data_IF_664985365164
#
_entry.id   IF_664985365164
#
_cell.length_a   1.000
_cell.length_b   1.000
_cell.length_c   1.000
_cell.angle_alpha   90.00
_cell.angle_beta   90.00
_cell.angle_gamma   90.00
#
_symmetry.space_group_name_H-M   'P 1'
#
loop_
_entity.id
_entity.type
_entity.pdbx_description
1 polymer ?
#
# COMPACT_ATOMS: atom_id res chain seq x y z
N UNK A 1 -16.70 -11.97 -14.08
CA UNK A 1 -17.13 -11.33 -14.70
C UNK A 1 -16.44 -10.54 -14.04
N UNK A 2 -15.81 -9.29 -13.95
CA UNK A 2 -14.90 -7.90 -13.26
C UNK A 2 -16.46 -7.18 -13.26
N UNK A 3 -16.02 -6.82 -11.64
CA UNK A 3 -17.52 -6.22 -11.10
C UNK A 3 -16.77 -5.08 -10.38
N UNK A 4 -15.70 -5.12 -9.75
CA UNK A 4 -15.22 -4.19 -9.19
C UNK A 4 -13.51 -3.46 -9.78
N UNK A 5 -13.57 -2.71 -10.20
CA UNK A 5 -12.23 -2.40 -10.26
C UNK A 5 -11.49 -1.66 -9.28
N UNK A 6 -10.61 -1.43 -8.44
CA UNK A 6 -9.86 -0.46 -7.86
C UNK A 6 -8.35 0.09 -8.43
N UNK A 7 -7.94 1.39 -8.41
CA UNK A 7 -7.67 1.70 -8.97
C UNK A 7 -6.41 2.46 -7.88
N UNK A 8 -5.35 1.84 -7.42
CA UNK A 8 -4.49 1.98 -6.41
C UNK A 8 -3.61 3.21 -6.77
N UNK A 9 -2.44 4.19 -5.72
CA UNK A 9 -1.62 4.79 -6.17
C UNK A 9 -0.03 4.32 -5.85
N UNK A 10 -0.47 3.81 -4.66
CA UNK A 10 0.68 2.35 -4.65
C UNK A 10 0.55 1.21 -4.55
N UNK A 11 1.65 0.25 -4.20
CA UNK A 11 1.42 -1.66 -4.37
C UNK A 11 0.96 -1.68 -2.86
N UNK A 12 1.44 -1.03 -1.79
CA UNK A 12 1.42 -1.37 -0.41
C UNK A 12 -0.25 -1.02 -0.19
N UNK A 13 -0.88 -0.13 -0.26
CA UNK A 13 -2.32 0.15 -0.94
C UNK A 13 -2.91 -0.03 -1.74
N UNK A 14 -2.61 -0.78 -2.76
CA UNK A 14 -3.32 -1.80 -3.43
C UNK A 14 -3.80 -3.39 -2.80
N UNK A 15 -3.01 -3.35 -2.12
CA UNK A 15 -2.48 -4.90 -1.04
C UNK A 15 -3.58 -4.92 -0.14
N UNK A 16 -3.55 -3.52 0.67
CA UNK A 16 -4.43 -3.36 2.16
C UNK A 16 -5.70 -3.08 1.78
N UNK A 17 -6.04 -2.86 0.86
CA UNK A 17 -7.60 -2.89 0.27
C UNK A 17 -8.08 -3.88 -0.44
N UNK A 18 -7.56 -4.58 -1.63
CA UNK A 18 -7.43 -5.62 -2.07
C UNK A 18 -8.05 -6.69 -1.18
N UNK A 19 -7.53 -7.02 0.31
CA UNK A 19 -7.45 -7.70 0.79
C UNK A 19 -8.57 -8.14 1.52
N UNK A 20 -9.47 -6.32 1.69
CA UNK A 20 -10.82 -6.05 2.59
C UNK A 20 -11.87 -7.13 1.63
N UNK A 21 -11.27 -7.46 0.61
CA UNK A 21 -12.45 -8.49 -0.21
C UNK A 21 -11.96 -9.63 -0.17
N UNK A 22 -10.54 -10.09 -0.57
CA UNK A 22 -10.11 -11.45 -0.40
C UNK A 22 -10.54 -12.21 0.91
N UNK A 23 -10.14 -11.21 2.03
CA UNK A 23 -10.42 -11.78 3.63
C UNK A 23 -11.87 -12.78 3.63
N UNK A 24 -12.57 -11.95 2.54
CA UNK A 24 -13.77 -12.80 2.46
C UNK A 24 -14.13 -14.00 1.72
N UNK A 25 -13.57 -14.32 1.11
CA UNK A 25 -13.64 -15.46 -0.11
C UNK A 25 -13.69 -14.78 -1.81
N UNK A 26 -13.31 -13.32 -1.83
CA UNK A 26 -13.95 -12.76 -2.60
C UNK A 26 -12.38 -12.93 -3.66
N UNK A 27 -12.74 -13.66 -5.05
CA UNK A 27 -11.71 -13.56 -6.18
C UNK A 27 -11.10 -12.34 -6.52
N UNK A 28 -9.84 -11.87 -5.91
CA UNK A 28 -9.44 -10.68 -5.98
C UNK A 28 -8.11 -10.71 -6.08
N UNK A 29 -7.44 -9.35 -7.58
CA UNK A 29 -6.16 -9.88 -7.98
C UNK A 29 -5.41 -8.27 -8.24
N UNK A 30 -4.47 -8.40 -7.65
CA UNK A 30 -3.55 -6.53 -7.28
C UNK A 30 -2.52 -7.32 -8.80
N UNK A 31 -2.70 -6.18 -9.28
CA UNK A 31 -1.24 -5.95 -10.04
C UNK A 31 -0.85 -4.79 -10.73
N UNK A 32 0.41 -4.73 -10.83
CA UNK A 32 1.39 -3.29 -10.92
C UNK A 32 1.23 -2.77 -12.43
N UNK A 33 1.12 -1.48 -12.68
CA UNK A 33 0.62 -1.18 -13.96
C UNK A 33 -0.04 -1.43 -14.93
N UNK A 34 0.06 -1.78 -16.12
CA UNK A 34 -0.70 -2.13 -16.84
C UNK A 34 -1.38 -3.74 -16.47
N UNK A 35 -2.94 -3.15 -16.64
CA UNK A 35 -3.88 -4.43 -16.45
C UNK A 35 -4.76 -4.68 -17.94
N UNK A 36 -4.93 -5.79 -18.30
CA UNK A 36 -6.41 -5.83 -19.70
C UNK A 36 -7.78 -6.71 -19.04
N UNK A 37 -8.34 -5.67 -18.80
CA UNK A 37 -9.71 -5.71 -18.43
C UNK A 37 -10.47 -6.66 -18.81
N UNK A 38 -9.85 -6.92 -19.61
CA UNK A 38 -10.79 -7.99 -21.10
C UNK A 38 -10.43 -9.41 -20.34
N UNK A 39 -9.21 -9.65 -20.12
CA UNK A 39 -8.74 -10.71 -19.94
C UNK A 39 -8.63 -10.82 -18.43
N UNK A 40 -9.40 -10.09 -17.47
CA UNK A 40 -9.49 -10.49 -15.51
C UNK A 40 -10.81 -11.18 -15.86
N UNK A 41 -10.33 -12.78 -15.07
CA UNK A 41 -11.02 -13.55 -14.33
C UNK A 41 -11.53 -13.09 -13.35
N UNK A 42 -10.60 -12.51 -12.01
CA UNK A 42 -11.27 -12.31 -11.33
C UNK A 42 -12.71 -11.36 -10.80
N UNK A 43 -12.75 -11.37 -10.05
CA UNK A 43 -14.32 -10.80 -9.83
C UNK A 43 -13.75 -8.83 -9.11
N UNK A 44 -12.91 -9.00 -8.66
CA UNK A 44 -12.08 -7.64 -8.22
C UNK A 44 -10.79 -7.73 -8.97
N UNK A 45 -10.67 -6.72 -9.33
CA UNK A 45 -9.35 -6.31 -9.67
C UNK A 45 -8.52 -5.12 -9.37
N UNK A 46 -7.37 -5.34 -8.63
CA UNK A 46 -7.06 -3.68 -8.05
C UNK A 46 -5.54 -3.74 -9.01
N UNK A 47 -5.63 -2.50 -9.60
CA UNK A 47 -4.32 -2.14 -10.48
C UNK A 47 -3.47 -0.97 -9.69
N UNK A 48 -2.59 -1.16 -9.29
CA UNK A 48 -1.40 -0.47 -8.56
C UNK A 48 -1.03 0.27 -10.08
N UNK A 49 -1.25 1.48 -9.79
CA UNK A 49 -0.56 2.79 -10.50
C UNK A 49 0.89 3.00 -10.57
N UNK A 50 1.26 3.11 -9.56
CA UNK A 50 2.73 4.03 -8.53
C UNK A 50 2.76 5.52 -9.13
N UNK A 51 1.51 5.65 -9.09
CA UNK A 51 1.30 7.26 -9.46
C UNK A 51 1.56 8.45 -8.35
N UNK A 52 1.52 7.75 -6.80
CA UNK A 52 1.84 8.66 -5.70
C UNK A 52 2.65 9.68 -5.71
N UNK A 53 3.74 9.26 -6.36
CA UNK A 53 5.16 10.52 -6.85
C UNK A 53 5.50 10.83 -8.30
N UNK A 54 4.37 10.65 -9.16
CA UNK A 54 4.29 11.34 -10.52
C UNK A 54 3.78 12.67 -10.32
N UNK A 55 4.17 13.18 -11.29
CA UNK A 55 3.69 14.99 -11.77
C UNK A 55 2.13 14.11 -11.36
N UNK A 56 0.94 15.69 -11.41
CA UNK A 56 -0.40 15.30 -11.08
C UNK A 56 -1.20 14.74 -12.39
N UNK A 57 -0.48 15.95 -13.45
CA UNK A 57 -1.25 15.10 -15.18
C UNK A 57 -0.44 13.95 -15.38
N UNK A 58 0.49 13.32 -14.98
CA UNK A 58 0.86 12.04 -15.18
C UNK A 58 0.07 11.12 -14.55
N UNK A 59 -0.28 11.59 -13.13
CA UNK A 59 -1.23 10.60 -12.32
C UNK A 59 -2.69 10.35 -12.56
N UNK A 60 -2.94 11.90 -13.05
CA UNK A 60 -4.29 11.96 -13.86
C UNK A 60 -4.51 11.03 -15.04
N UNK A 61 -3.78 11.46 -15.57
CA UNK A 61 -3.77 10.45 -17.12
C UNK A 61 -3.48 8.94 -17.02
N UNK A 62 -3.18 8.47 -16.00
CA UNK A 62 -2.93 6.52 -15.67
C UNK A 62 -4.53 6.45 -15.33
N UNK A 63 -5.14 7.31 -14.09
CA UNK A 63 -6.28 7.31 -14.13
C UNK A 63 -7.47 6.90 -14.73
N UNK A 64 -7.45 8.24 -15.62
CA UNK A 64 -7.97 8.30 -16.59
C UNK A 64 -8.45 7.26 -17.89
N UNK A 65 -7.35 6.68 -17.81
CA UNK A 65 -7.09 5.69 -18.88
C UNK A 65 -7.32 4.40 -18.48
N UNK A 66 -7.44 3.93 -16.97
CA UNK A 66 -7.87 2.78 -16.81
C UNK A 66 -9.21 2.84 -16.32
N UNK A 67 -10.00 4.06 -15.61
CA UNK A 67 -11.43 4.47 -15.99
C UNK A 67 -12.26 4.37 -16.67
N UNK A 68 -11.34 4.81 -17.93
CA UNK A 68 -11.82 4.62 -19.52
C UNK A 68 -12.50 3.42 -19.90
N UNK A 69 -11.07 2.82 -19.97
CA UNK A 69 -10.98 1.32 -19.92
C UNK A 69 -12.36 0.39 -19.27
N UNK A 70 -12.31 0.90 -17.98
CA UNK A 70 -13.64 0.09 -17.05
C UNK A 70 -14.98 0.42 -17.46
N UNK A 71 -14.82 1.49 -18.00
CA UNK A 71 -16.78 1.99 -18.73
C UNK A 71 -16.73 1.31 -19.94
N UNK A 72 -15.70 1.18 -20.59
CA UNK A 72 -15.60 0.43 -21.88
C UNK A 72 -15.75 -0.99 -21.49
N UNK A 73 -15.02 -1.69 -21.01
CA UNK A 73 -15.58 -3.08 -20.34
C UNK A 73 -16.82 -3.44 -19.57
N UNK A 74 -18.09 -2.04 -19.44
CA UNK A 74 -18.99 -2.84 -18.79
C UNK A 74 -18.44 -2.87 -17.04
N UNK A 75 -17.48 -2.51 -16.30
CA UNK A 75 -17.35 -2.71 -15.12
C UNK A 75 -18.31 -2.14 -14.42
N UNK A 76 -19.10 -3.18 -13.39
CA UNK A 76 -20.09 -1.99 -12.32
C UNK A 76 -19.67 -1.39 -11.37
N UNK A 77 -18.47 -1.31 -10.91
CA UNK A 77 -18.35 0.01 -10.03
C UNK A 77 -16.23 0.06 -9.98
N UNK A 78 -16.13 1.52 -10.29
CA UNK A 78 -14.75 2.03 -10.13
C UNK A 78 -14.62 2.56 -8.95
N UNK A 79 -13.78 2.04 -7.96
CA UNK A 79 -12.77 2.42 -7.10
C UNK A 79 -11.46 3.40 -6.64
N UNK A 80 -11.53 4.73 -6.69
CA UNK A 80 -10.10 4.95 -6.14
C UNK A 80 -9.57 4.99 -4.69
N UNK A 81 -8.94 4.23 -5.06
CA UNK A 81 -8.00 4.18 -3.63
C UNK A 81 -6.87 5.35 -3.51
N UNK A 82 -6.96 5.48 -2.21
CA UNK A 82 -6.14 6.62 -1.77
C UNK A 82 -5.08 6.61 -0.88
N UNK A 83 -3.90 7.16 -0.69
CA UNK A 83 -3.62 7.22 0.76
C UNK A 83 -4.36 8.06 1.26
N UNK A 84 -4.42 7.35 2.85
CA UNK A 84 -5.16 6.70 4.15
C UNK A 84 -4.71 8.45 4.75
N UNK A 85 -3.54 9.14 4.59
CA UNK A 85 -2.72 10.41 4.88
C UNK A 85 -3.12 11.55 4.00
N UNK A 86 -4.05 10.78 2.51
CA UNK A 86 -3.84 12.43 1.99
C UNK A 86 -2.64 12.81 1.34
N UNK A 87 -1.78 11.55 0.94
CA UNK A 87 -0.59 11.96 0.27
C UNK A 87 -0.75 12.01 -0.82
N UNK A 88 -0.11 12.44 -2.34
CA UNK A 88 0.01 11.96 -3.39
C UNK A 88 -0.96 13.07 -4.13
N UNK A 89 -1.33 12.38 -4.92
CA UNK A 89 -1.99 13.46 -6.28
C UNK A 89 -3.71 13.41 -6.11
N UNK A 90 -4.10 13.40 -4.91
CA UNK A 90 -5.42 13.07 -4.86
C UNK A 90 -6.50 14.05 -5.59
N UNK A 91 -6.54 15.51 -5.44
CA UNK A 91 -7.50 15.70 -6.47
C UNK A 91 -7.21 15.78 -8.00
N UNK A 92 -6.13 15.24 -8.46
CA UNK A 92 -6.02 15.08 -9.69
C UNK A 92 -6.69 13.88 -10.36
N UNK A 93 -6.33 12.53 -9.35
CA UNK A 93 -6.88 11.61 -9.42
C UNK A 93 -8.16 11.74 -9.42
N UNK A 94 -8.93 12.16 -8.29
CA UNK A 94 -10.13 11.98 -8.02
C UNK A 94 -10.98 12.77 -9.34
N UNK A 95 -10.30 13.81 -9.74
CA UNK A 95 -10.94 14.48 -10.67
C UNK A 95 -10.55 13.57 -12.18
N UNK A 96 -10.03 13.28 -12.66
CA UNK A 96 -9.39 12.02 -13.98
C UNK A 96 -10.73 11.36 -13.82
N UNK A 97 -10.78 10.38 -12.49
CA UNK A 97 -11.84 9.39 -12.47
C UNK A 97 -13.40 9.94 -13.03
N UNK A 98 -13.82 11.04 -12.16
CA UNK A 98 -15.14 11.75 -12.36
C UNK A 98 -15.42 11.69 -14.10
N UNK A 99 -14.29 12.75 -14.05
CA UNK A 99 -14.24 13.04 -15.60
C UNK A 99 -14.42 11.79 -16.91
N UNK A 100 -13.41 10.61 -16.61
CA UNK A 100 -13.57 9.47 -17.19
C UNK A 100 -14.87 8.51 -17.06
N UNK A 101 -15.06 8.45 -16.13
CA UNK A 101 -16.86 7.77 -15.94
C UNK A 101 -17.81 8.30 -16.16
N UNK A 102 -18.15 9.71 -16.67
CA UNK A 102 -19.35 10.70 -16.91
C UNK A 102 -20.43 10.33 -16.02
N UNK A 103 -20.01 10.32 -14.14
CA UNK A 103 -20.33 10.51 -13.61
C UNK A 103 -20.85 11.56 -12.92
N UNK A 104 -22.16 12.17 -12.04
CA UNK A 104 -22.67 13.06 -12.01
C UNK A 104 -21.83 13.58 -10.72
N UNK A 105 -21.14 13.01 -9.52
CA UNK A 105 -20.42 13.21 -8.38
C UNK A 105 -19.49 11.66 -8.33
N UNK A 106 -18.72 12.26 -7.25
CA UNK A 106 -17.68 11.38 -6.76
C UNK A 106 -17.62 10.99 -5.72
N UNK A 107 -18.43 10.27 -4.48
CA UNK A 107 -18.05 9.95 -3.36
C UNK A 107 -16.56 9.52 -2.95
N UNK A 108 -16.54 10.71 -2.17
CA UNK A 108 -15.28 10.34 -1.37
C UNK A 108 -15.18 10.10 0.06
N UNK A 109 -14.30 8.60 0.44
CA UNK A 109 -14.66 8.50 1.88
C UNK A 109 -13.20 8.40 2.24
N UNK A 110 -12.41 9.49 3.02
CA UNK A 110 -11.06 9.36 2.99
C UNK A 110 -10.56 8.73 4.41
N UNK A 111 -11.59 8.71 5.39
CA UNK A 111 -11.66 8.42 6.66
C UNK A 111 -11.01 6.68 6.58
N UNK A 112 -10.36 6.14 7.80
CA UNK A 112 -10.24 5.00 8.75
C UNK A 112 -9.94 5.09 10.03
N UNK A 113 -10.95 5.05 10.55
CA UNK A 113 -11.19 5.35 12.38
C UNK A 113 -10.62 4.40 12.96
N UNK A 114 -10.58 3.18 12.36
CA UNK A 114 -9.86 1.74 13.48
C UNK A 114 -8.54 2.20 13.73
N UNK A 115 -7.71 2.76 12.15
CA UNK A 115 -6.24 3.65 12.36
C UNK A 115 -5.96 4.94 12.58
N UNK A 116 -7.17 5.53 13.52
CA UNK A 116 -6.37 6.70 13.68
C UNK A 116 -7.03 8.10 12.70
N UNK A 117 -7.75 7.27 11.49
CA UNK A 117 -7.70 8.49 10.42
C UNK A 117 -9.54 8.66 10.47
N UNK A 118 -9.42 10.38 11.14
CA UNK A 118 -10.89 10.57 10.77
C UNK A 118 -11.07 11.81 10.13
N UNK A 119 -12.14 12.25 9.36
CA UNK A 119 -12.63 13.45 9.04
C UNK A 119 -13.44 14.28 9.34
N UNK A 120 -13.39 15.23 10.14
CA UNK A 120 -14.31 16.01 10.55
C UNK A 120 -15.00 17.61 10.41
N UNK A 121 -15.71 17.76 9.67
CA UNK A 121 -16.21 19.30 9.38
C UNK A 121 -15.67 19.63 8.18
N UNK A 122 -14.98 18.54 7.33
CA UNK A 122 -14.12 18.57 5.87
C UNK A 122 -12.34 18.63 6.43
N UNK A 123 -12.16 18.81 7.98
CA UNK A 123 -10.55 18.66 7.83
C UNK A 123 -10.33 17.45 8.57
N UNK A 124 -9.25 16.17 7.64
CA UNK A 124 -9.04 15.41 7.96
C UNK A 124 -7.76 15.23 9.20
N UNK A 125 -7.45 14.08 9.94
CA UNK A 125 -7.04 14.46 11.31
C UNK A 125 -6.37 12.96 11.11
N UNK A 126 -5.09 12.66 11.66
CA UNK A 126 -4.18 11.57 12.32
C UNK A 126 -4.25 11.53 13.86
N UNK A 127 -4.69 10.73 14.23
CA UNK A 127 -4.81 10.33 15.91
C UNK A 127 -5.56 11.62 16.83
N UNK A 128 -6.18 12.28 16.18
CA UNK A 128 -6.45 13.59 16.82
C UNK A 128 -5.67 14.67 16.19
N UNK A 129 -4.86 14.95 15.66
CA UNK A 129 -3.89 15.93 15.03
C UNK A 129 -4.55 16.16 13.82
N UNK A 130 -4.39 17.22 13.07
CA UNK A 130 -4.53 17.58 11.87
C UNK A 130 -3.32 17.21 10.87
N UNK A 131 -3.71 16.56 10.02
CA UNK A 131 -3.20 15.76 8.97
C UNK A 131 -1.83 16.89 8.05
N UNK A 132 -2.11 17.78 8.29
CA UNK A 132 -0.81 18.81 7.83
C UNK A 132 0.15 19.41 8.88
N UNK A 133 0.06 18.76 10.53
CA UNK A 133 0.51 19.05 11.73
C UNK A 133 1.06 17.44 12.07
N UNK A 134 0.43 16.26 11.37
CA UNK A 134 0.99 15.40 11.63
C UNK A 134 2.76 14.70 11.35
N UNK A 135 3.35 14.05 11.14
CA UNK A 135 4.51 12.98 10.67
C UNK A 135 4.25 13.73 9.12
N UNK A 136 3.27 13.29 8.64
CA UNK A 136 3.03 13.22 7.21
C UNK A 136 2.91 14.64 6.54
N UNK A 137 2.86 15.66 7.58
CA UNK A 137 2.71 17.34 7.02
C UNK A 137 4.13 17.74 6.72
N UNK A 138 4.96 16.86 7.65
CA UNK A 138 6.73 17.16 6.67
C UNK A 138 7.67 15.45 6.30
N UNK A 139 6.67 15.15 5.56
CA UNK A 139 6.97 14.18 5.07
C UNK A 139 7.98 14.26 4.12
N UNK A 140 9.20 13.76 3.75
CA UNK A 140 10.14 14.32 2.69
C UNK A 140 10.42 14.14 1.16
N UNK A 141 9.15 13.22 0.70
CA UNK A 141 8.64 13.18 -0.32
C UNK A 141 7.43 13.52 -1.03
N UNK A 142 6.38 13.71 0.09
CA UNK A 142 5.36 13.70 -0.18
C UNK A 142 4.32 14.54 0.93
N UNK A 143 4.91 15.85 1.20
CA UNK A 143 4.08 16.30 2.48
C UNK A 143 3.06 17.30 2.19
N UNK A 144 1.72 16.47 3.14
CA UNK A 144 0.66 16.85 3.38
C UNK A 144 0.40 18.40 3.45
N UNK A 145 0.44 19.64 2.76
CA UNK A 145 0.10 20.76 3.17
C UNK A 145 -1.03 21.31 3.87
N UNK A 146 -1.69 20.56 4.00
CA UNK A 146 -3.48 21.40 3.91
C UNK A 146 -4.18 19.75 4.31
N UNK A 147 -4.63 19.96 5.63
CA UNK A 147 -5.80 19.11 6.61
C UNK A 147 -7.26 19.14 5.76
N UNK A 148 -7.84 20.37 5.03
CA UNK A 148 -9.12 20.86 4.85
C UNK A 148 -9.10 20.24 3.54
N UNK A 149 -9.48 19.39 3.39
CA UNK A 149 -10.05 17.88 2.34
C UNK A 149 -10.21 18.87 0.54
N UNK A 150 -11.29 19.44 1.16
CA UNK A 150 -11.67 20.26 -0.04
C UNK A 150 -10.71 21.36 -0.50
N UNK A 151 -10.32 21.71 0.41
CA UNK A 151 -8.88 22.92 -0.36
C UNK A 151 -7.64 21.70 -0.64
N UNK A 152 -7.63 20.99 -0.68
CA UNK A 152 -6.13 19.86 -1.22
C UNK A 152 -6.80 19.53 -2.66
N UNK A 153 -8.10 19.05 -2.49
CA UNK A 153 -8.36 18.59 -3.84
C UNK A 153 -8.49 20.18 -4.57
N UNK A 154 -8.78 21.02 -4.07
CA UNK A 154 -8.49 22.54 -5.14
C UNK A 154 -7.02 22.85 -5.39
N UNK A 155 -6.13 22.14 -4.54
CA UNK A 155 -4.48 22.62 -4.88
C UNK A 155 -4.45 21.91 -6.57
N UNK A 156 -5.23 20.97 -7.33
CA UNK A 156 -4.59 19.82 -8.16
C UNK A 156 -6.11 20.05 -9.43
N UNK A 157 -6.82 20.19 -8.79
CA UNK A 157 -8.18 20.66 -9.89
C UNK A 157 -9.49 21.93 -9.54
N UNK A 158 -9.68 22.43 -10.41
CA UNK A 158 -11.17 23.27 -10.37
C UNK A 158 -12.33 22.69 -10.21
N UNK A 159 -12.47 21.32 -10.76
CA UNK A 159 -13.26 20.37 -10.00
C UNK A 159 -13.93 20.81 -8.87
N UNK A 160 -15.30 21.11 -9.09
CA UNK A 160 -16.57 21.65 -7.18
C UNK A 160 -15.93 20.36 -6.55
N UNK A 161 -15.49 20.74 -5.13
CA UNK A 161 -15.85 20.00 -3.65
C UNK A 161 -16.34 20.06 -2.63
N UNK A 162 -17.32 19.64 -2.68
CA UNK A 162 -17.84 19.96 -1.14
C UNK A 162 -18.35 18.84 0.00
N UNK A 163 -18.25 19.04 1.13
CA UNK A 163 -17.96 18.24 2.70
C UNK A 163 -19.44 17.91 3.00
N UNK A 164 -19.58 16.76 2.76
CA UNK A 164 -20.93 16.41 3.51
C UNK A 164 -20.76 15.62 4.89
N UNK A 165 -21.80 16.00 6.24
CA UNK A 165 -21.63 15.15 7.08
C UNK A 165 -22.64 14.44 7.35
N UNK A 166 -22.30 13.25 8.06
CA UNK A 166 -22.66 12.45 8.40
C UNK A 166 -25.00 12.77 8.02
N UNK A 167 -25.23 11.96 7.33
CA UNK A 167 -26.56 11.62 6.78
C UNK A 167 -26.94 12.60 6.02
N UNK A 168 -26.10 13.76 5.52
CA UNK A 168 -26.38 14.30 4.25
C UNK A 168 -26.74 13.71 2.92
N UNK A 169 -27.53 13.95 2.58
CA UNK A 169 -27.44 12.95 0.64
C UNK A 169 -26.72 13.67 -0.04
N UNK A 170 -26.23 12.75 -1.22
CA UNK A 170 -25.66 13.11 -2.40
C UNK A 170 -26.61 13.44 -3.35
N UNK A 171 -27.68 13.12 -3.30
CA UNK A 171 -28.53 12.97 -4.42
C UNK A 171 -28.91 14.19 -5.72
N UNK A 172 -28.88 15.76 -5.26
CA UNK A 172 -28.47 16.40 -6.12
C UNK A 172 -27.58 17.30 -6.11
N UNK A 173 -25.91 16.70 -6.00
CA UNK A 173 -24.75 17.50 -5.51
C UNK A 173 -24.03 17.12 -6.98
N UNK A 174 -22.79 17.91 -7.34
CA UNK A 174 -22.16 17.08 -8.15
C UNK A 174 -20.84 17.31 -7.60
N UNK A 175 -20.02 17.13 -8.61
CA UNK A 175 -18.51 17.05 -8.69
C UNK A 175 -17.97 16.13 -7.48
N UNK A 176 -16.71 16.41 -6.27
CA UNK A 176 -16.52 15.27 -6.02
C UNK A 176 -17.04 15.87 -4.34
N UNK A 177 -17.37 14.68 -3.75
CA UNK A 177 -18.11 14.52 -2.18
C UNK A 177 -17.38 14.37 -1.39
N UNK A 178 -17.06 14.91 -0.36
CA UNK A 178 -16.16 14.58 0.46
C UNK A 178 -17.06 14.18 1.93
N UNK A 179 -17.11 13.16 2.30
CA UNK A 179 -18.07 12.47 3.43
C UNK A 179 -17.04 12.82 4.45
N UNK A 180 -17.87 13.05 5.70
CA UNK A 180 -17.23 13.55 7.52
C UNK A 180 -17.37 11.67 7.64
N UNK A 181 -16.15 11.43 8.67
CA UNK A 181 -16.63 10.42 9.15
C UNK A 181 -15.52 10.10 10.78
N UNK A 182 -16.03 9.65 11.18
CA UNK A 182 -14.95 9.75 12.75
C UNK A 182 -14.69 8.50 13.33
N UNK A 183 -15.59 7.89 12.74
CA UNK A 183 -15.93 5.99 13.51
C UNK A 183 -16.71 5.72 12.44
N UNK A 184 -16.47 4.02 12.72
CA UNK A 184 -16.94 2.98 11.56
C UNK A 184 -18.18 2.70 10.85
N UNK A 185 -18.97 3.56 12.19
CA UNK A 185 -20.53 3.86 12.16
C UNK A 185 -20.83 4.42 11.15
N UNK A 186 -20.18 5.81 11.08
CA UNK A 186 -20.30 7.16 9.95
C UNK A 186 -20.18 6.28 8.67
N UNK A 187 -18.87 5.48 8.06
CA UNK A 187 -18.48 4.96 7.17
C UNK A 187 -19.74 4.24 6.62
N UNK A 188 -19.98 3.02 7.46
CA UNK A 188 -21.20 2.26 7.22
C UNK A 188 -22.70 2.56 6.96
N UNK A 189 -22.94 3.88 7.76
CA UNK A 189 -23.61 4.98 7.23
C UNK A 189 -23.81 5.33 5.96
N UNK A 190 -23.00 5.90 5.62
CA UNK A 190 -22.61 6.43 4.27
C UNK A 190 -22.95 5.65 3.27
N UNK A 191 -22.07 4.70 3.48
CA UNK A 191 -21.94 3.32 2.47
C UNK A 191 -23.35 2.87 1.88
N UNK A 192 -24.59 2.77 3.15
CA UNK A 192 -25.62 2.10 3.07
C UNK A 192 -26.38 3.36 2.44
N UNK A 193 -26.45 4.39 2.76
CA UNK A 193 -26.89 5.42 2.02
C UNK A 193 -26.61 5.70 0.56
N UNK A 194 -24.91 5.57 -0.21
CA UNK A 194 -24.79 5.99 -1.29
C UNK A 194 -25.43 4.66 -2.25
N UNK A 195 -25.58 3.28 -1.68
CA UNK A 195 -26.50 2.08 -2.24
C UNK A 195 -27.32 1.97 -2.17
N UNK A 196 -28.26 2.92 -1.63
CA UNK A 196 -29.65 2.72 -1.28
C UNK A 196 -30.41 2.51 -2.82
N UNK A 197 -29.53 3.44 -3.98
CA UNK A 197 -30.76 3.58 -5.58
C UNK A 197 -30.09 2.61 -6.19
N UNK A 198 -29.27 1.19 -5.77
CA UNK A 198 -27.93 0.76 -6.46
C UNK A 198 -26.41 1.07 -6.27
N UNK A 199 -26.02 0.42 -6.65
CA UNK A 199 -24.11 0.37 -6.94
C UNK A 199 -23.82 1.86 -7.89
N UNK A 200 -23.24 2.53 -6.62
CA UNK A 200 -22.75 3.19 -7.56
C UNK A 200 -21.36 3.59 -8.59
N UNK A 201 -21.67 4.24 -9.67
CA UNK A 201 -20.45 3.29 -11.13
C UNK A 201 -19.16 4.22 -10.13
N UNK A 202 -19.17 5.10 -9.37
CA UNK A 202 -17.66 5.11 -9.13
C UNK A 202 -17.82 5.58 -7.83
N UNK A 203 -16.48 5.45 -6.89
CA UNK A 203 -16.07 5.94 -5.56
C UNK A 203 -14.65 6.29 -5.32
N UNK A 204 -14.83 6.79 -4.35
CA UNK A 204 -13.19 7.32 -3.53
C UNK A 204 -12.80 6.51 -2.39
N UNK A 205 -11.96 6.51 -1.63
CA UNK A 205 -11.52 6.22 -0.49
C UNK A 205 -10.31 5.96 -0.08
N UNK A 206 -10.22 5.36 1.31
CA UNK A 206 -9.19 4.27 1.47
C UNK A 206 -9.43 3.10 1.88
N UNK A 207 -8.03 1.95 2.61
CA UNK A 207 -9.00 0.93 3.22
C UNK A 207 -9.92 0.50 4.12
N UNK A 208 -10.24 1.87 4.47
CA UNK A 208 -11.17 1.66 5.71
C UNK A 208 -12.65 1.99 5.35
N UNK A 209 -12.45 2.53 4.24
CA UNK A 209 -14.64 2.43 3.51
C UNK A 209 -14.40 0.46 2.40
N UNK A 210 -13.15 0.50 2.02
CA UNK A 210 -13.30 -0.35 1.58
C UNK A 210 -13.68 -1.48 1.94
N UNK A 211 -13.48 -1.71 3.29
CA UNK A 211 -13.62 -2.78 4.11
C UNK A 211 -15.20 -3.00 4.41
N UNK A 212 -16.30 -1.89 4.01
CA UNK A 212 -17.81 -2.17 3.86
C UNK A 212 -17.97 -2.71 1.83
N UNK A 213 -17.41 -2.66 1.56
CA UNK A 213 -17.81 -3.07 0.23
C UNK A 213 -17.82 -4.44 -0.31
N UNK A 214 -17.76 -5.44 0.45
CA UNK A 214 -18.18 -7.17 0.10
C UNK A 214 -19.22 -7.15 0.20
N UNK A 215 -19.82 -6.54 1.83
CA UNK A 215 -21.32 -6.15 2.37
C UNK A 215 -22.38 -5.54 0.83
N UNK A 216 -21.47 -3.80 0.53
CA UNK A 216 -22.59 -3.46 0.22
C UNK A 216 -22.70 -3.55 -1.44
N UNK A 217 -21.29 -4.31 -2.08
CA UNK A 217 -21.91 -4.73 -3.51
C UNK A 217 -22.65 -6.27 -3.81
N UNK A 218 -22.73 -6.64 -2.33
CA UNK A 218 -23.66 -7.91 -2.22
C UNK A 218 -22.71 -9.39 -2.90
N UNK A 219 -21.11 -8.95 -2.67
CA UNK A 219 -20.60 -9.89 -2.43
C UNK A 219 -20.22 -11.50 -1.90
N UNK A 220 -20.29 -10.78 -0.69
CA UNK A 220 -19.99 -11.38 0.58
C UNK A 220 -21.19 -11.93 1.20
N UNK A 221 -20.51 -13.59 1.02
CA UNK A 221 -21.68 -15.18 1.60
C UNK A 221 -21.03 -14.96 3.09
N UNK A 222 -20.53 -14.64 3.59
CA UNK A 222 -19.90 -14.43 4.96
C UNK A 222 -19.07 -15.36 5.39
N UNK A 223 -18.51 -15.97 4.32
CA UNK A 223 -16.78 -16.33 4.57
C UNK A 223 -15.60 -15.45 4.95
N UNK A 224 -14.89 -16.07 5.69
CA UNK A 224 -13.66 -15.92 6.05
C UNK A 224 -12.27 -16.73 5.87
N UNK A 225 -11.65 -16.07 5.58
CA UNK A 225 -10.38 -16.72 4.48
C UNK A 225 -9.58 -16.68 6.29
N UNK A 226 -9.07 -18.50 6.19
CA UNK A 226 -8.22 -18.35 7.65
C UNK A 226 -6.97 -18.75 6.72
N UNK A 227 -5.46 -17.85 7.63
CA UNK A 227 -4.29 -18.09 7.05
C UNK A 227 -3.82 -19.69 6.97
N UNK A 228 -2.83 -19.62 5.53
CA UNK A 228 -2.69 -21.44 5.85
C UNK A 228 -1.24 -21.26 6.82
N UNK A 229 -0.84 -22.32 6.84
CA UNK A 229 0.45 -22.66 6.87
C UNK A 229 1.73 -22.43 6.70
N UNK A 230 2.59 -21.61 7.28
CA UNK A 230 3.64 -20.52 7.06
C UNK A 230 5.24 -21.18 6.95
N UNK A 231 5.54 -21.06 6.39
CA UNK A 231 7.41 -21.64 6.92
C UNK A 231 7.50 -21.28 8.20
N UNK A 232 8.24 -21.80 8.95
CA UNK A 232 8.76 -20.84 10.54
C UNK A 232 9.99 -19.65 10.47
N UNK A 233 10.44 -19.99 9.91
CA UNK A 233 11.91 -18.82 9.11
C UNK A 233 11.17 -18.10 8.91
N UNK A 234 11.42 -16.60 9.04
CA UNK A 234 10.87 -15.15 9.02
C UNK A 234 12.03 -14.67 8.24
N UNK A 235 11.89 -14.15 7.60
CA UNK A 235 12.54 -12.56 6.94
C UNK A 235 12.08 -11.41 6.40
N UNK A 236 12.27 -10.53 7.53
CA UNK A 236 11.79 -8.94 7.64
C UNK A 236 12.49 -8.51 6.69
N UNK A 237 12.29 -8.34 5.19
CA UNK A 237 13.50 -7.01 4.35
C UNK A 237 12.48 -5.33 4.94
N UNK A 238 13.13 -4.60 5.49
CA UNK A 238 12.95 -3.33 6.02
C UNK A 238 13.32 -2.02 4.94
N UNK A 239 12.59 -1.22 4.11
CA UNK A 239 13.03 -0.13 3.51
C UNK A 239 12.43 0.94 4.10
N UNK A 240 11.51 0.75 5.12
CA UNK A 240 10.57 1.79 5.74
C UNK A 240 11.56 2.70 6.89
N UNK A 241 11.29 3.98 6.87
CA UNK A 241 12.06 4.72 7.55
C UNK A 241 11.01 5.48 8.69
N UNK A 242 9.52 4.79 8.93
CA UNK A 242 8.58 5.61 9.69
C UNK A 242 9.09 5.13 11.26
N UNK A 243 8.74 5.85 11.99
CA UNK A 243 9.33 5.48 13.42
C UNK A 243 8.80 4.29 13.88
N UNK A 244 7.72 4.00 13.77
CA UNK A 244 7.06 2.85 14.06
C UNK A 244 7.60 1.72 13.89
N UNK A 245 7.85 1.66 12.41
CA UNK A 245 8.37 0.20 11.90
C UNK A 245 9.85 0.27 12.47
N UNK A 246 11.11 1.47 12.60
CA UNK A 246 12.48 1.39 13.33
C UNK A 246 11.93 0.67 14.49
N UNK A 247 11.57 1.16 15.67
CA UNK A 247 11.10 0.70 17.04
C UNK A 247 10.62 -0.64 16.85
N UNK A 248 9.45 -1.24 16.19
CA UNK A 248 9.57 -2.34 15.84
C UNK A 248 11.08 -3.72 15.17
N UNK A 249 11.78 -3.05 14.47
CA UNK A 249 13.27 -3.69 14.33
C UNK A 249 13.59 -3.63 15.25
N UNK A 250 14.28 -2.28 16.39
CA UNK A 250 14.53 -2.66 17.47
C UNK A 250 14.15 -3.51 18.64
N UNK A 251 12.66 -4.29 18.61
CA UNK A 251 12.28 -5.01 19.64
C UNK A 251 12.51 -6.13 19.12
N UNK A 252 12.14 -6.50 17.82
CA UNK A 252 12.68 -7.47 17.44
C UNK A 252 14.07 -8.19 17.80
N UNK A 253 15.19 -7.43 16.99
CA UNK A 253 16.89 -7.62 17.68
C UNK A 253 16.99 -7.96 18.80
N UNK A 254 16.33 -7.15 19.87
CA UNK A 254 16.22 -7.30 21.71
C UNK A 254 15.79 -9.10 21.76
N UNK A 255 14.37 -9.33 20.91
CA UNK A 255 13.71 -10.75 21.06
C UNK A 255 14.89 -11.60 20.17
N UNK A 256 16.26 -11.21 19.96
CA UNK A 256 17.00 -12.26 19.61
C UNK A 256 17.25 -12.49 17.73
N UNK A 257 16.27 -11.59 17.18
CA UNK A 257 16.48 -11.36 15.53
C UNK A 257 17.80 -10.89 15.20
N UNK A 258 18.10 -12.00 13.97
CA UNK A 258 19.61 -11.80 13.67
C UNK A 258 19.29 -10.23 12.37
N UNK A 259 19.91 -9.48 12.65
CA UNK A 259 20.06 -7.95 11.65
C UNK A 259 20.95 -7.30 11.27
N UNK A 260 20.27 -7.50 9.71
CA UNK A 260 22.06 -6.93 8.85
C UNK A 260 21.75 -5.40 8.74
N UNK A 261 21.88 -4.63 8.65
CA UNK A 261 22.11 -3.34 8.43
C UNK A 261 22.70 -3.08 6.94
N UNK A 262 22.41 -2.64 5.95
CA UNK A 262 22.95 -2.75 4.59
C UNK A 262 23.99 -1.48 4.73
N UNK A 263 24.52 -1.56 4.25
CA UNK A 263 26.24 -0.18 4.32
C UNK A 263 25.28 0.30 3.16
N UNK A 264 25.91 2.02 2.79
CA UNK A 264 25.71 3.09 1.80
C UNK A 264 26.22 2.54 0.36
N UNK A 265 27.39 1.80 0.63
CA UNK A 265 27.75 1.27 -0.56
C UNK A 265 26.85 0.32 -1.23
N UNK A 266 26.69 -0.69 -0.44
CA UNK A 266 25.39 -1.67 -0.67
C UNK A 266 23.94 -1.40 -1.35
N UNK A 267 23.83 0.02 -0.78
CA UNK A 267 22.34 0.66 -1.18
C UNK A 267 22.47 1.24 -2.40
N UNK A 268 23.46 1.80 -2.78
CA UNK A 268 23.75 2.87 -3.94
C UNK A 268 24.98 2.93 -4.62
N UNK A 269 25.60 1.61 -4.84
CA UNK A 269 26.92 1.63 -5.73
C UNK A 269 25.81 0.48 -6.68
N UNK A 270 25.94 1.15 -8.29
CA UNK A 270 25.38 0.48 -9.35
C UNK A 270 26.24 -0.65 -9.68
N UNK A 271 25.27 -1.52 -9.58
CA UNK A 271 25.80 -2.73 -9.90
C UNK A 271 26.47 -3.68 -8.85
N UNK A 272 26.95 -3.22 -7.56
CA UNK A 272 27.02 -4.33 -6.28
C UNK A 272 27.27 -5.29 -6.39
N UNK A 273 25.80 -5.75 -5.94
CA UNK A 273 25.48 -7.09 -5.94
C UNK A 273 26.37 -8.25 -7.16
N UNK A 274 26.34 -7.93 -8.37
CA UNK A 274 26.97 -8.32 -9.10
C UNK A 274 28.73 -8.35 -9.22
N UNK A 275 29.40 -7.50 -8.33
CA UNK A 275 30.39 -7.66 -8.08
C UNK A 275 31.31 -8.72 -7.33
N UNK A 276 32.34 -8.51 -7.05
CA UNK A 276 32.84 -9.63 -5.99
C UNK A 276 32.67 -9.30 -4.99
N UNK A 277 32.68 -8.43 -4.05
CA UNK A 277 32.67 -7.73 -2.99
C UNK A 277 30.97 -7.98 -2.36
N UNK A 278 29.92 -8.17 -3.63
CA UNK A 278 28.26 -8.24 -3.48
C UNK A 278 28.38 -9.94 -3.72
N UNK A 279 28.78 -10.55 -4.18
CA UNK A 279 28.67 -12.36 -4.30
C UNK A 279 29.05 -12.32 -2.63
N UNK A 280 30.57 -11.88 -2.09
CA UNK A 280 30.76 -12.17 -0.79
C UNK A 280 29.97 -11.61 0.09
N UNK A 281 29.25 -10.66 -0.04
CA UNK A 281 28.50 -10.53 1.16
C UNK A 281 27.19 -10.97 0.73
N UNK A 282 26.32 -11.17 -0.29
CA UNK A 282 25.45 -12.39 -0.36
C UNK A 282 25.13 -13.65 -0.01
N UNK A 283 26.85 -14.17 -0.03
CA UNK A 283 27.32 -15.75 0.70
C UNK A 283 26.97 -15.01 2.46
N UNK A 284 27.78 -14.32 2.76
CA UNK A 284 26.81 -13.81 3.98
C UNK A 284 26.05 -13.74 4.52
N UNK A 285 25.31 -13.36 3.93
CA UNK A 285 23.74 -13.19 3.99
C UNK A 285 23.29 -14.54 3.97
N UNK A 286 23.49 -15.57 2.93
CA UNK A 286 23.09 -17.30 2.88
C UNK A 286 23.54 -17.64 4.25
N UNK A 287 24.43 -17.55 4.74
CA UNK A 287 24.99 -18.11 5.98
C UNK A 287 24.16 -17.48 7.56
N UNK A 288 23.70 -16.14 7.34
CA UNK A 288 23.12 -15.32 8.59
C UNK A 288 21.72 -16.45 8.48
N UNK A 289 21.38 -16.32 7.14
CA UNK A 289 19.61 -17.30 7.00
C UNK A 289 19.99 -18.84 7.16
N UNK A 290 21.27 -19.29 7.26
CA UNK A 290 20.86 -20.55 7.37
C UNK A 290 21.34 -20.74 8.64
N UNK A 291 21.87 -19.96 9.79
CA UNK A 291 22.18 -19.96 11.09
C UNK A 291 20.88 -19.86 11.84
N UNK A 292 19.81 -18.52 11.24
CA UNK A 292 19.16 -17.92 12.11
C UNK A 292 17.68 -18.01 11.65
N UNK A 293 16.58 -18.66 12.22
CA UNK A 293 15.13 -18.54 12.25
C UNK A 293 14.44 -17.16 11.40
N UNK A 294 14.85 -16.75 12.56
CA UNK A 294 14.08 -15.46 12.62
C UNK A 294 15.56 -14.01 11.77
N UNK A 295 15.35 -13.40 10.93
CA UNK A 295 16.35 -12.45 10.26
C UNK A 295 15.36 -10.97 10.11
N UNK A 296 16.30 -10.35 10.14
CA UNK A 296 16.11 -8.99 9.73
C UNK A 296 17.00 -7.99 8.76
N UNK A 297 16.82 -7.87 7.63
CA UNK A 297 17.36 -7.18 6.34
C UNK A 297 17.11 -5.69 6.31
N UNK A 298 17.76 -4.99 6.72
CA UNK A 298 17.09 -3.39 6.85
C UNK A 298 18.44 -2.24 6.36
N UNK A 299 17.78 -1.21 5.65
CA UNK A 299 18.19 0.03 4.81
C UNK A 299 18.78 1.15 5.65
N UNK A 300 17.99 1.28 6.84
CA UNK A 300 18.13 2.13 7.41
C UNK A 300 19.36 2.14 8.60
N UNK A 301 20.61 3.22 8.35
CA UNK A 301 21.52 3.38 9.09
C UNK A 301 21.43 3.02 10.58
N UNK A 302 22.23 2.80 11.34
CA UNK A 302 22.31 2.85 12.73
C UNK A 302 22.82 4.06 13.51
N UNK A 303 21.86 4.75 14.27
CA UNK A 303 21.60 6.11 14.39
C UNK A 303 20.95 7.17 13.60
N UNK A 304 20.47 6.66 12.50
CA UNK A 304 19.88 7.79 11.11
C UNK A 304 20.63 7.43 9.97
N UNK A 305 19.89 8.04 9.18
CA UNK A 305 20.55 8.13 7.68
C UNK A 305 21.62 8.97 7.12
N UNK A 306 22.24 9.11 8.28
CA UNK A 306 23.58 10.44 7.97
C UNK A 306 24.84 9.96 6.85
N UNK A 307 24.76 8.64 7.59
CA UNK A 307 26.06 7.69 6.45
C UNK A 307 25.60 7.63 4.68
N UNK A 308 24.52 7.31 4.67
CA UNK A 308 23.70 6.79 3.61
C UNK A 308 23.82 8.48 2.51
N UNK A 309 22.84 9.53 3.66
CA UNK A 309 23.32 10.96 2.77
C UNK A 309 24.69 11.51 2.43
N UNK A 310 25.72 10.95 3.58
CA UNK A 310 26.42 11.63 3.09
C UNK A 310 27.59 10.59 2.02
N UNK A 311 26.98 9.46 2.02
CA UNK A 311 27.87 8.77 0.82
C UNK A 311 26.71 9.03 -0.45
N UNK A 312 25.73 9.40 -0.42
CA UNK A 312 24.97 10.17 -1.61
C UNK A 312 25.38 11.57 -2.04
N UNK A 313 25.33 12.32 -1.55
CA UNK A 313 26.09 13.72 -1.38
C UNK A 313 27.74 13.82 -2.10
N UNK A 314 28.66 13.10 -1.78
CA UNK A 314 29.95 12.59 -2.15
C UNK A 314 29.62 12.23 -3.57
N UNK A 315 28.56 11.79 -3.86
CA UNK A 315 28.68 10.94 -5.88
C UNK A 315 27.26 11.60 -6.45
N UNK A 316 26.96 13.11 -5.61
CA UNK A 316 26.09 14.04 -6.58
C UNK A 316 24.54 13.39 -6.70
N UNK A 317 24.14 12.02 -5.53
CA UNK A 317 22.87 11.73 -5.85
C UNK A 317 21.94 12.25 -4.81
N UNK A 318 20.71 12.82 -5.25
CA UNK A 318 19.69 13.72 -4.91
C UNK A 318 18.75 12.44 -4.22
N UNK A 319 17.41 12.96 -3.91
CA UNK A 319 16.78 12.77 -2.46
C UNK A 319 16.53 11.40 -3.57
N UNK A 320 15.66 11.65 -4.61
CA UNK A 320 14.83 10.86 -5.55
C UNK A 320 15.99 9.55 -5.86
N UNK A 321 17.08 9.65 -6.39
CA UNK A 321 17.85 8.84 -6.78
C UNK A 321 18.53 7.69 -5.84
N UNK A 322 18.31 8.52 -4.33
CA UNK A 322 18.38 7.64 -3.18
C UNK A 322 17.74 6.99 -2.98
N UNK A 323 16.53 7.50 -3.13
CA UNK A 323 15.18 6.52 -3.14
C UNK A 323 15.31 5.29 -3.92
N UNK A 324 15.00 5.78 -5.75
CA UNK A 324 15.15 4.51 -6.64
C UNK A 324 17.15 4.22 -6.34
N UNK A 325 17.44 4.21 -5.89
CA UNK A 325 18.61 3.48 -5.91
C UNK A 325 18.84 2.10 -4.77
N UNK A 326 18.35 2.90 -3.22
CA UNK A 326 18.06 2.03 -2.56
C UNK A 326 17.37 0.98 -2.36
N UNK A 327 15.81 1.16 -3.20
CA UNK A 327 14.69 -0.05 -3.45
C UNK A 327 15.23 -0.88 -4.86
N UNK A 328 15.57 0.19 -5.46
CA UNK A 328 16.48 -0.79 -6.71
C UNK A 328 17.59 -1.96 -5.80
N UNK A 329 18.31 -1.90 -5.22
CA UNK A 329 19.54 -2.38 -5.01
C UNK A 329 18.94 -3.67 -4.17
N UNK A 330 18.00 -3.41 -3.14
CA UNK A 330 17.47 -4.30 -2.25
C UNK A 330 17.11 -5.34 -3.49
N UNK A 331 16.04 -4.66 -4.30
CA UNK A 331 15.27 -5.85 -5.49
C UNK A 331 16.34 -6.87 -5.97
N UNK A 332 17.47 -6.13 -6.05
CA UNK A 332 18.31 -7.15 -6.62
C UNK A 332 19.31 -8.06 -5.86
N UNK A 333 19.45 -7.49 -4.69
CA UNK A 333 19.77 -8.53 -3.41
C UNK A 333 18.46 -9.55 -3.39
N UNK A 334 17.37 -9.10 -3.13
CA UNK A 334 16.28 -10.17 -2.96
C UNK A 334 16.30 -10.93 -3.92
N UNK A 335 16.28 -10.69 -5.48
CA UNK A 335 16.42 -11.41 -6.37
C UNK A 335 17.51 -12.72 -6.53
N UNK A 336 18.65 -12.32 -6.26
CA UNK A 336 19.65 -12.69 -5.89
C UNK A 336 19.21 -14.20 -4.84
N UNK A 337 18.94 -13.62 -3.93
CA UNK A 337 18.66 -14.49 -2.47
C UNK A 337 17.50 -15.32 -3.19
N UNK A 338 16.17 -15.04 -3.96
CA UNK A 338 14.96 -15.98 -3.79
C UNK A 338 15.58 -17.26 -4.15
N UNK A 339 16.08 -17.93 -4.37
CA UNK A 339 15.85 -19.19 -4.73
C UNK A 339 17.01 -20.28 -3.56
N UNK A 340 16.98 -19.51 -2.51
CA UNK A 340 17.83 -20.09 -1.29
C UNK A 340 16.95 -21.00 -0.98
N UNK A 341 17.25 -21.94 -0.36
CA UNK A 341 16.55 -23.13 0.42
C UNK A 341 16.47 -22.80 1.92
N UNK A 342 17.37 -21.58 2.36
CA UNK A 342 17.15 -20.99 4.04
C UNK A 342 15.72 -19.36 3.94
N UNK A 343 15.58 -19.64 2.66
CA UNK A 343 14.06 -18.46 3.03
C UNK A 343 13.18 -18.97 2.81
N UNK A 344 12.31 -18.68 3.97
CA UNK A 344 10.92 -18.98 4.57
C UNK A 344 10.63 -18.07 4.44
N UNK A 345 8.85 -17.49 5.55
CA UNK A 345 8.03 -16.86 5.18
C UNK A 345 9.03 -15.29 4.88
N UNK A 346 8.23 -14.87 3.88
CA UNK A 346 9.00 -13.28 3.82
C UNK A 346 7.41 -12.17 4.34
N UNK A 347 8.76 -10.67 5.05
CA UNK A 347 8.04 -10.19 5.75
C UNK A 347 8.47 -8.75 4.72
N UNK A 348 8.04 -7.86 4.01
CA UNK A 348 8.44 -6.65 3.33
C UNK A 348 7.68 -5.59 3.53
N UNK A 349 8.18 -3.99 4.09
CA UNK A 349 7.97 -3.33 4.67
C UNK A 349 8.44 -2.09 3.87
N UNK A 350 7.70 -0.96 3.36
CA UNK A 350 7.67 0.47 2.34
C UNK A 350 7.84 -0.41 0.75
N UNK A 351 7.19 0.43 0.59
CA UNK A 351 6.19 0.21 -0.81
C UNK A 351 6.85 0.41 -1.75
N UNK A 352 7.93 1.19 -2.02
CA UNK A 352 9.36 1.01 -3.14
C UNK A 352 10.05 -0.14 -3.08
N UNK A 353 10.37 -0.91 -1.85
CA UNK A 353 10.39 -2.32 -1.38
C UNK A 353 10.12 -2.98 -1.96
N UNK A 354 8.90 -3.46 -1.70
CA UNK A 354 8.46 -4.36 -2.02
C UNK A 354 8.07 -4.94 -3.42
N UNK A 355 8.04 -3.33 -3.98
CA UNK A 355 7.78 -2.73 -5.91
C UNK A 355 8.78 -3.63 -6.61
N UNK A 356 10.03 -3.19 -5.85
CA UNK A 356 11.41 -4.01 -6.29
C UNK A 356 11.78 -5.34 -6.15
N UNK A 357 11.35 -5.96 -4.65
CA UNK A 357 12.10 -7.05 -4.74
C UNK A 357 10.85 -7.63 -5.39
N UNK A 358 9.30 -7.57 -5.94
CA UNK A 358 8.59 -8.82 -6.52
C UNK A 358 8.80 -8.42 -8.46
N UNK A 359 9.21 -7.11 -8.86
CA UNK A 359 9.92 -6.66 -10.15
C UNK A 359 11.02 -7.84 -10.34
N UNK A 360 11.58 -8.03 -9.34
CA UNK A 360 13.20 -8.73 -9.25
C UNK A 360 12.56 -10.17 -9.33
N UNK A 361 11.78 -10.57 -9.37
CA UNK A 361 11.74 -12.18 -9.28
C UNK A 361 10.09 -12.20 -10.71
N UNK A 362 10.07 -10.91 -11.13
CA UNK A 362 9.02 -11.80 -12.17
C UNK A 362 7.26 -11.24 -11.68
N UNK A 363 7.27 -11.09 -10.00
CA UNK A 363 6.07 -11.08 -9.72
C UNK A 363 5.05 -9.87 -9.85
N UNK A 364 4.23 -9.99 -11.13
CA UNK A 364 3.64 -8.73 -11.52
C UNK A 364 2.23 -8.53 -10.59
N UNK A 365 1.92 -9.72 -10.57
CA UNK A 365 0.70 -10.10 -10.23
C UNK A 365 0.99 -11.15 -8.60
N UNK A 366 -0.33 -10.09 -7.91
CA UNK A 366 0.00 -10.74 -6.07
C UNK A 366 -2.37 -10.87 -6.07
N UNK A 367 -2.41 -12.19 -5.04
CA UNK A 367 -3.23 -12.35 -4.77
C UNK A 367 -3.32 -12.14 -3.27
N UNK A 368 -3.99 -11.44 -2.27
CA UNK A 368 -3.99 -11.03 -1.29
C UNK A 368 -5.05 -12.03 -0.81
N UNK A 369 -4.66 -12.71 0.35
CA UNK A 369 -5.47 -13.96 1.00
C UNK A 369 -6.25 -13.32 2.29
N UNK A 370 -5.49 -12.78 3.18
CA UNK A 370 -6.04 -12.51 4.62
C UNK A 370 -5.20 -11.48 4.80
N UNK A 371 -5.93 -10.73 6.02
CA UNK A 371 -5.64 -9.62 6.54
C UNK A 371 -4.94 -10.07 8.37
N UNK A 372 -3.17 -10.36 8.45
CA UNK A 372 -3.00 -10.76 9.83
C UNK A 372 -3.38 -10.00 10.73
N UNK A 373 -3.13 -8.51 10.58
CA UNK A 373 -3.44 -7.56 11.42
C UNK A 373 -3.99 -6.50 10.51
N UNK A 374 -4.47 -5.30 11.03
CA UNK A 374 -4.39 -4.06 10.14
C UNK A 374 -3.06 -3.34 9.49
N UNK A 375 -3.06 -3.57 8.54
CA UNK A 375 -2.47 -2.87 7.86
C UNK A 375 -1.11 -4.04 7.67
N UNK A 376 -1.55 -5.27 7.32
CA UNK A 376 -0.61 -6.23 7.18
C UNK A 376 -1.51 -7.26 7.15
N UNK A 377 -0.53 -7.30 5.21
CA UNK A 377 -1.69 -8.30 5.03
C UNK A 377 -0.69 -9.64 4.10
N UNK A 378 -1.47 -10.69 4.33
CA UNK A 378 -0.69 -11.97 3.37
C UNK A 378 -1.03 -11.85 1.89
N UNK A 379 -0.20 -11.96 1.20
CA UNK A 379 -0.41 -12.28 -0.24
C UNK A 379 0.31 -13.58 -0.88
N UNK A 380 -0.06 -14.01 -1.59
CA UNK A 380 0.56 -15.20 -2.61
C UNK A 380 0.64 -14.47 -3.90
N UNK A 381 1.79 -15.28 -4.50
CA UNK A 381 2.00 -15.34 -5.95
C UNK A 381 2.49 -16.64 -6.55
N UNK A 382 2.89 -16.83 -7.34
CA UNK A 382 3.14 -17.87 -8.30
C UNK A 382 4.69 -17.70 -8.99
N UNK A 383 5.77 -18.49 -8.37
CA UNK A 383 6.85 -18.37 -8.99
C UNK A 383 7.51 -19.48 -9.50
N UNK A 384 7.63 -19.79 -10.63
CA UNK A 384 8.49 -21.29 -11.22
C UNK A 384 7.60 -22.08 -11.00
N UNK A 385 6.09 -21.99 -11.29
CA UNK A 385 5.13 -23.06 -11.23
C UNK A 385 4.79 -23.17 -9.63
N UNK A 386 5.33 -22.86 -8.92
CA UNK A 386 5.04 -22.71 -7.42
C UNK A 386 4.29 -21.74 -6.41
N UNK A 387 3.52 -21.74 -5.62
CA UNK A 387 2.99 -20.84 -4.58
C UNK A 387 4.07 -20.60 -4.02
N UNK A 388 4.07 -19.26 -3.64
CA UNK A 388 5.00 -18.47 -2.62
C UNK A 388 4.15 -17.39 -1.73
N UNK A 389 4.47 -17.26 -0.81
CA UNK A 389 3.81 -16.42 0.09
C UNK A 389 4.69 -15.34 0.72
N UNK A 390 4.22 -13.86 0.80
CA UNK A 390 4.60 -12.83 1.24
C UNK A 390 4.08 -12.30 2.39
N UNK A 391 4.01 -11.61 3.22
CA UNK A 391 3.68 -10.78 4.10
C UNK A 391 4.14 -8.94 3.70
N UNK A 392 2.85 -8.42 3.76
CA UNK A 392 3.39 -6.83 3.47
C UNK A 392 2.80 -5.82 4.76
N UNK A 393 3.69 -5.05 4.86
CA UNK A 393 3.46 -4.37 6.10
C UNK A 393 3.29 -2.61 5.42
N UNK A 394 2.70 -1.87 6.02
CA UNK A 394 2.37 -0.66 5.81
C UNK A 394 2.94 -0.03 6.90
N UNK A 395 4.13 0.93 6.71
CA UNK A 395 5.41 1.83 7.19
C UNK A 395 4.66 2.32 8.90
N UNK A 396 2.93 2.66 8.54
CA UNK A 396 2.75 3.60 10.35
C UNK A 396 1.64 2.10 10.89
N UNK A 397 1.78 1.24 11.09
CA UNK A 397 0.75 0.10 11.56
C UNK A 397 1.48 -1.09 12.20
N UNK A 398 0.79 -1.61 13.11
CA UNK A 398 1.44 -2.50 15.02
C UNK A 398 1.83 -2.18 15.46
N UNK A 399 1.43 -2.61 17.01
CA UNK A 399 2.35 -1.94 17.50
C UNK A 399 4.19 -2.73 18.06
N UNK A 400 4.52 -2.13 18.86
CA UNK A 400 6.63 -1.93 18.61
C UNK A 400 6.79 -3.87 18.75
N UNK A 401 5.74 -4.82 19.19
CA UNK A 401 6.13 -6.11 19.37
C UNK A 401 5.52 -7.06 18.26
N UNK A 402 5.18 -6.19 17.07
CA UNK A 402 4.53 -6.94 15.95
C UNK A 402 5.15 -7.75 15.38
N UNK A 403 6.49 -7.62 15.05
CA UNK A 403 7.64 -8.51 14.61
C UNK A 403 7.50 -9.66 15.58
N UNK A 404 7.85 -9.90 16.58
CA UNK A 404 7.58 -10.59 17.51
C UNK A 404 6.33 -11.52 17.65
N UNK A 405 5.47 -11.10 17.83
CA UNK A 405 4.20 -11.62 17.86
C UNK A 405 3.77 -12.38 16.40
N UNK A 406 4.47 -11.69 15.30
CA UNK A 406 4.00 -12.32 13.99
C UNK A 406 4.65 -13.78 13.80
N UNK A 407 6.36 -13.36 14.31
CA UNK A 407 7.10 -14.58 14.07
C UNK A 407 7.42 -15.74 15.01
N UNK A 408 6.41 -15.75 16.42
CA UNK A 408 5.80 -16.48 17.25
C UNK A 408 4.83 -17.21 16.55
N UNK A 409 3.39 -16.33 16.48
CA UNK A 409 2.62 -16.97 15.23
C UNK A 409 2.46 -18.20 14.45
N UNK A 410 3.64 -17.49 13.91
CA UNK A 410 4.08 -18.68 12.34
C UNK A 410 4.62 -19.91 13.09
N UNK A 411 5.40 -19.63 14.39
CA UNK A 411 6.41 -20.75 14.57
C UNK A 411 5.19 -21.61 15.40
N UNK A 412 3.76 -21.51 15.44
CA UNK A 412 3.13 -22.49 16.32
C UNK A 412 2.21 -22.74 15.24
N UNK A 413 2.36 -22.79 14.12
CA UNK A 413 1.09 -23.50 13.25
C UNK A 413 1.95 -24.33 12.28
#
# INVERSE_FOLDING_TARGET
MLRLLMIADDFTGALDTGVQLAAHGIPTQVVVGQADLSACSSTVLVVDTETRHLPAAKAAKAVEELARSAVENGVGCIYKKTDSALRGNIGAELAALLKASGARNLPFLPAFPQSGRTTKKGVHYIDGVPVNESPFGIDPFEPVRCAEVTKLIHLQTEIPAQNLRPGETAADKTGILVYDAATAADLETAGRQLFQNGTPPVLAGCAGFAAFLPELLGLSDGSVVEPPQLDPRLLVLCGSVNPITLRQMDTAEKAGFARLRLTPRQKLEPGYWASADGKAALAEIEQMLAANPRCIIETNDAGGNQLTADYAAARGIDLDGMRVGISGSVGQMFGALFGSEHLGTLLLTGGDTLLQCMNSVGARELEPVCELESGIVLARFTYQGRTRYVITKSGGFGQEDLLVELADRIAKH
#
